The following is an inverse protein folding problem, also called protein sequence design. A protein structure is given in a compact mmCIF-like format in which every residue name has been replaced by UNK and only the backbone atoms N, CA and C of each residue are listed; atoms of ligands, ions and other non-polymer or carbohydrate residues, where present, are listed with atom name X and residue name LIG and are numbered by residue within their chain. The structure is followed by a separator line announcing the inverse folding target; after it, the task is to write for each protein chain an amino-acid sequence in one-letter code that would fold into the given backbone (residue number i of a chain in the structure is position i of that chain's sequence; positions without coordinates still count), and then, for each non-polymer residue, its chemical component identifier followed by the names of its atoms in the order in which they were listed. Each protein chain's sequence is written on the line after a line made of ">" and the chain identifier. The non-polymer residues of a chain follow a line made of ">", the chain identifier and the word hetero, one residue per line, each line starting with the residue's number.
data_IF_238380200258
#
_entry.id   IF_238380200258
#
_cell.length_a   1.000
_cell.length_b   1.000
_cell.length_c   1.000
_cell.angle_alpha   90.00
_cell.angle_beta   90.00
_cell.angle_gamma   90.00
#
_symmetry.space_group_name_H-M   'P 1'
#
loop_
_entity.id
_entity.type
_entity.pdbx_description
1 polymer ?
#
# COMPACT_ATOMS: atom_id res chain seq x y z
N UNK A 1 3.46 8.97 1.83
CA UNK A 1 4.36 9.08 0.94
C UNK A 1 5.50 9.98 1.61
N UNK A 2 6.21 10.11 1.18
CA UNK A 2 7.85 10.44 1.71
C UNK A 2 8.12 11.56 0.45
N UNK A 3 8.96 12.55 0.63
CA UNK A 3 9.49 13.52 -0.30
C UNK A 3 10.48 13.15 -1.48
N UNK A 4 10.67 13.28 -2.70
CA UNK A 4 11.58 13.62 -3.49
C UNK A 4 12.84 13.45 -3.11
N UNK A 5 13.44 14.09 -2.46
CA UNK A 5 15.06 14.17 -1.78
C UNK A 5 14.80 12.46 -0.70
N UNK A 6 13.92 12.14 0.66
CA UNK A 6 14.02 11.64 1.36
C UNK A 6 13.84 9.90 0.77
N UNK A 7 13.19 10.05 -0.62
CA UNK A 7 13.31 8.97 -1.31
C UNK A 7 14.39 8.57 -2.35
N UNK A 8 14.84 9.38 -2.81
CA UNK A 8 16.34 9.46 -3.54
C UNK A 8 17.40 8.70 -2.34
N UNK A 9 17.56 9.64 -1.18
CA UNK A 9 18.19 9.19 -0.01
C UNK A 9 18.51 8.11 0.41
N UNK A 10 17.22 7.00 0.20
CA UNK A 10 17.24 5.82 0.51
C UNK A 10 16.82 4.64 -0.68
N UNK A 11 17.04 5.18 -1.83
CA UNK A 11 16.67 4.25 -3.39
C UNK A 11 17.99 3.28 -3.32
N UNK A 12 17.37 2.40 -3.87
CA UNK A 12 18.88 1.57 -4.57
C UNK A 12 19.21 1.99 -5.44
N UNK A 13 20.64 1.84 -5.90
CA UNK A 13 21.79 2.35 -6.98
C UNK A 13 21.36 1.58 -8.36
N UNK A 14 19.92 1.02 -8.41
CA UNK A 14 19.77 -0.08 -9.66
C UNK A 14 18.67 0.35 -10.35
N UNK A 15 19.09 0.14 -11.58
CA UNK A 15 17.37 0.51 -12.60
C UNK A 15 16.55 -0.05 -12.13
N UNK A 16 15.40 -0.09 -11.64
CA UNK A 16 13.84 -1.36 -11.22
C UNK A 16 13.95 -2.04 -13.30
N UNK A 17 14.12 -1.15 -14.17
CA UNK A 17 13.21 -1.71 -15.42
C UNK A 17 15.07 -2.02 -16.55
N UNK A 18 15.29 -3.34 -17.19
CA UNK A 18 16.28 -3.15 -17.75
C UNK A 18 15.95 -2.18 -18.98
N UNK A 19 14.50 -1.70 -19.54
CA UNK A 19 14.56 -1.21 -20.57
C UNK A 19 13.41 -0.13 -20.42
N UNK A 20 13.08 1.01 -21.13
CA UNK A 20 12.06 2.00 -21.17
C UNK A 20 10.67 1.08 -21.42
N UNK A 21 10.50 0.37 -22.07
CA UNK A 21 9.53 -0.13 -22.38
C UNK A 21 8.77 -0.85 -21.10
N UNK A 22 9.82 -1.84 -20.51
CA UNK A 22 8.83 -2.27 -19.19
C UNK A 22 8.50 -1.65 -17.98
N UNK A 23 9.04 -0.36 -17.84
CA UNK A 23 8.86 0.93 -17.18
C UNK A 23 7.34 1.55 -17.27
N UNK A 24 7.55 1.26 -18.94
CA UNK A 24 5.49 2.20 -19.29
C UNK A 24 4.81 1.22 -19.06
N UNK A 25 5.20 -0.24 -19.46
CA UNK A 25 4.18 -1.18 -18.92
C UNK A 25 3.55 -1.24 -17.68
N UNK A 26 4.92 -0.95 -16.65
CA UNK A 26 4.45 -1.17 -15.49
C UNK A 26 3.64 0.58 -15.00
N UNK A 27 3.97 1.55 -15.33
CA UNK A 27 3.62 2.64 -14.96
C UNK A 27 1.77 2.74 -15.26
N UNK A 28 1.35 1.92 -16.62
CA UNK A 28 0.08 1.85 -16.83
C UNK A 28 -0.81 0.92 -15.94
N UNK A 29 -0.07 -0.37 -15.34
CA UNK A 29 -0.71 -1.20 -14.46
C UNK A 29 -1.01 -0.34 -12.87
N UNK A 30 0.65 0.54 -12.68
CA UNK A 30 0.90 0.50 -11.00
C UNK A 30 0.66 2.14 -11.06
N UNK A 31 1.13 3.21 -11.54
CA UNK A 31 0.56 4.14 -11.74
C UNK A 31 -0.72 5.14 -12.31
N UNK A 32 -0.79 5.27 -13.49
CA UNK A 32 -1.31 6.40 -14.45
C UNK A 32 -2.55 6.45 -14.35
N UNK A 33 -3.21 5.52 -14.60
CA UNK A 33 -4.80 5.64 -14.06
C UNK A 33 -5.31 5.00 -13.38
N UNK A 34 -4.91 3.87 -12.84
CA UNK A 34 -5.65 3.11 -11.78
C UNK A 34 -4.85 3.24 -10.06
N UNK A 35 -3.56 4.26 -9.97
CA UNK A 35 -3.44 4.84 -8.84
C UNK A 35 -4.54 5.95 -8.05
N UNK A 36 -4.68 5.87 -6.90
CA UNK A 36 -5.89 6.49 -6.63
C UNK A 36 -5.00 7.50 -5.69
N UNK A 37 -4.02 7.10 -4.78
CA UNK A 37 -2.80 8.05 -4.13
C UNK A 37 -2.99 9.78 -4.70
N UNK A 38 -3.77 10.13 -3.42
CA UNK A 38 -3.79 11.74 -2.99
C UNK A 38 -2.65 12.39 -4.43
N UNK A 39 -1.17 12.28 -4.17
CA UNK A 39 -0.54 13.05 -4.52
C UNK A 39 -0.19 12.58 -6.42
N UNK A 40 -0.75 11.95 -6.59
CA UNK A 40 -1.13 10.99 -7.98
C UNK A 40 -2.13 11.60 -8.60
N UNK A 41 -3.68 11.54 -7.55
CA UNK A 41 -4.65 12.53 -8.40
C UNK A 41 -4.15 13.66 -8.55
N UNK A 42 -3.56 14.73 -7.48
CA UNK A 42 -3.21 16.00 -7.74
C UNK A 42 -2.70 16.27 -8.93
N UNK A 43 -1.54 15.32 -9.38
CA UNK A 43 -0.75 15.87 -10.54
C UNK A 43 -1.79 15.60 -11.77
N UNK A 44 -2.13 14.53 -12.14
CA UNK A 44 -3.18 14.35 -13.08
C UNK A 44 -4.13 15.41 -12.98
N UNK A 45 -4.42 15.51 -11.96
CA UNK A 45 -5.55 17.03 -12.29
C UNK A 45 -4.93 18.18 -12.75
N UNK A 46 -3.79 18.29 -12.48
CA UNK A 46 -3.28 19.22 -12.80
C UNK A 46 -2.84 19.37 -14.57
N UNK A 47 -2.21 18.09 -14.90
CA UNK A 47 -1.89 17.86 -16.39
C UNK A 47 -3.06 17.68 -17.26
N UNK A 48 -4.64 17.14 -16.95
CA UNK A 48 -5.90 17.73 -17.53
C UNK A 48 -6.58 18.65 -17.63
N UNK A 49 -5.44 19.83 -16.59
CA UNK A 49 -6.24 21.17 -16.43
C UNK A 49 -7.05 21.28 -15.46
N UNK A 50 -7.75 20.43 -14.99
CA UNK A 50 -8.27 20.67 -13.94
C UNK A 50 -8.00 21.43 -12.57
N UNK A 51 -6.66 21.67 -12.33
CA UNK A 51 -5.90 22.14 -11.33
C UNK A 51 -5.40 23.13 -11.96
N UNK A 52 -4.97 24.30 -11.01
CA UNK A 52 -4.13 25.20 -11.98
C UNK A 52 -3.02 25.44 -12.19
N UNK A 53 -2.61 24.53 -10.87
CA UNK A 53 -0.85 24.46 -10.15
C UNK A 53 -0.60 23.59 -9.52
N UNK A 54 0.58 22.96 -10.04
CA UNK A 54 1.28 21.82 -9.24
C UNK A 54 1.16 21.51 -8.12
N UNK A 55 0.58 20.06 -7.49
CA UNK A 55 0.73 20.41 -5.74
C UNK A 55 2.31 20.92 -5.33
N UNK A 56 1.84 20.98 -4.24
CA UNK A 56 3.22 22.23 -3.70
C UNK A 56 4.48 21.13 -3.13
N UNK A 57 3.83 20.66 -2.25
CA UNK A 57 5.10 19.15 -1.69
C UNK A 57 5.38 18.44 -3.14
N UNK A 58 4.98 18.30 -4.06
CA UNK A 58 5.18 17.49 -4.83
C UNK A 58 5.25 17.94 -6.56
N UNK A 59 6.17 18.82 -6.84
CA UNK A 59 5.89 19.71 -7.92
C UNK A 59 6.37 18.91 -8.96
N UNK A 60 6.78 17.92 -8.79
CA UNK A 60 7.55 17.16 -10.24
C UNK A 60 6.26 15.35 -10.26
N UNK A 61 5.20 15.47 -9.65
CA UNK A 61 4.54 14.40 -9.58
C UNK A 61 4.80 13.20 -8.36
N UNK A 62 4.83 12.17 -8.60
CA UNK A 62 5.36 11.10 -7.62
C UNK A 62 6.59 10.79 -7.48
N UNK A 63 7.20 11.05 -6.32
CA UNK A 63 8.56 11.00 -6.28
C UNK A 63 9.12 9.46 -6.17
N UNK A 64 8.39 8.65 -6.09
CA UNK A 64 8.65 6.83 -6.45
C UNK A 64 9.00 6.77 -7.99
N UNK A 65 8.04 7.42 -8.84
CA UNK A 65 8.37 7.83 -10.31
C UNK A 65 9.85 8.81 -10.60
N UNK A 66 10.11 9.57 -9.96
CA UNK A 66 10.88 10.57 -10.41
C UNK A 66 12.61 9.74 -9.81
N UNK A 67 12.40 8.94 -8.94
CA UNK A 67 13.63 8.01 -8.25
C UNK A 67 13.68 6.89 -9.45
N UNK A 68 13.10 6.35 -10.16
CA UNK A 68 13.20 5.42 -10.90
C UNK A 68 13.02 5.98 -12.77
N UNK A 69 13.05 7.05 -12.92
CA UNK A 69 12.90 7.96 -13.69
C UNK A 69 15.10 8.84 -14.35
N UNK A 70 15.69 8.36 -12.56
CA UNK A 70 16.99 8.62 -12.53
C UNK A 70 17.96 7.12 -12.40
N UNK A 71 16.93 6.49 -12.46
CA UNK A 71 17.77 5.10 -12.74
C UNK A 71 18.15 4.04 -11.14
N UNK A 72 16.87 4.80 -10.27
CA UNK A 72 17.30 4.33 -8.84
C UNK A 72 15.91 3.56 -8.57
N UNK A 73 15.65 2.40 -8.00
CA UNK A 73 15.04 1.70 -7.66
C UNK A 73 14.16 1.77 -5.91
N UNK A 74 13.35 3.06 -6.13
CA UNK A 74 12.64 3.33 -4.71
C UNK A 74 12.27 2.08 -4.04
N UNK A 75 12.58 1.84 -2.48
CA UNK A 75 12.28 0.93 -1.35
C UNK A 75 10.97 0.74 -1.18
N UNK A 76 10.27 1.51 -1.40
CA UNK A 76 8.41 1.11 -1.59
C UNK A 76 8.29 -0.05 -3.00
N UNK A 77 9.17 -0.35 -3.96
CA UNK A 77 8.62 -1.18 -4.74
C UNK A 77 9.71 -2.69 -4.40
N UNK A 78 8.15 -3.57 -3.83
CA UNK A 78 8.28 -4.68 -3.75
C UNK A 78 8.88 -5.79 -4.96
N UNK A 79 9.49 -6.05 -5.01
CA UNK A 79 9.90 -7.36 -5.92
C UNK A 79 8.91 -8.01 -5.80
N UNK A 80 8.19 -8.87 -6.61
CA UNK A 80 7.01 -9.95 -6.86
C UNK A 80 7.73 -11.49 -7.60
N UNK A 81 9.34 -10.76 -8.19
CA UNK A 81 9.39 -11.85 -8.90
C UNK A 81 10.77 -12.55 -7.67
N UNK A 82 9.82 -14.22 -7.60
CA UNK A 82 10.88 -15.16 -6.84
C UNK A 82 11.91 -15.88 -7.55
N UNK A 83 12.29 -15.22 -8.41
CA UNK A 83 13.75 -15.96 -8.69
C UNK A 83 12.73 -17.35 -10.10
N UNK A 84 11.93 -17.58 -9.78
CA UNK A 84 11.44 -19.13 -10.25
C UNK A 84 9.89 -18.45 -11.69
N UNK A 85 10.47 -18.78 -12.59
CA UNK A 85 9.14 -18.88 -13.73
C UNK A 85 9.45 -17.94 -14.69
N UNK A 86 8.78 -17.09 -15.34
CA UNK A 86 9.16 -16.45 -16.63
C UNK A 86 9.09 -15.04 -16.02
N UNK A 87 10.46 -14.38 -16.60
CA UNK A 87 10.30 -12.96 -15.66
C UNK A 87 8.99 -12.00 -16.05
N UNK A 88 8.15 -11.58 -14.92
CA UNK A 88 6.82 -10.72 -15.05
C UNK A 88 7.74 -9.38 -15.48
N UNK A 89 7.24 -9.09 -16.84
CA UNK A 89 8.27 -7.67 -16.85
C UNK A 89 6.67 -6.64 -16.65
N UNK A 90 5.86 -6.21 -16.47
CA UNK A 90 4.75 -5.31 -15.87
C UNK A 90 4.15 -5.54 -14.33
N UNK A 91 4.68 -6.29 -13.65
CA UNK A 91 4.54 -6.86 -12.00
C UNK A 91 5.26 -7.23 -11.44
N UNK A 92 6.60 -6.82 -11.83
CA UNK A 92 8.19 -7.18 -11.42
C UNK A 92 8.04 -6.46 -10.01
N UNK A 93 7.33 -5.20 -9.88
CA UNK A 93 7.34 -4.47 -8.98
C UNK A 93 6.16 -3.94 -8.46
N UNK A 94 5.57 -4.32 -6.91
CA UNK A 94 4.25 -3.56 -6.36
C UNK A 94 4.78 -2.67 -5.64
N UNK A 95 4.41 -1.67 -6.16
CA UNK A 95 4.28 -0.11 -5.03
C UNK A 95 3.65 -0.06 -3.63
N UNK A 96 4.05 -0.10 -2.58
CA UNK A 96 3.18 -0.07 -1.08
C UNK A 96 1.93 1.03 -1.34
N UNK A 97 2.62 1.90 -1.08
CA UNK A 97 1.72 3.54 -1.76
C UNK A 97 1.01 3.51 -2.61
N UNK A 98 0.93 2.63 -3.52
CA UNK A 98 -0.67 2.21 -4.78
C UNK A 98 -1.69 1.75 -4.00
N UNK A 99 -2.46 2.49 -4.33
CA UNK A 99 -4.29 2.66 -3.85
C UNK A 99 -5.28 2.29 -4.89
N UNK A 100 -5.43 1.36 -5.25
CA UNK A 100 -6.18 0.87 -6.33
C UNK A 100 -7.69 1.94 -6.63
N UNK A 101 -8.40 1.62 -7.78
CA UNK A 101 -9.69 2.34 -7.62
C UNK A 101 -10.88 1.64 -6.62
N UNK A 102 -10.55 0.61 -6.64
CA UNK A 102 -11.58 -0.10 -5.77
C UNK A 102 -10.62 -0.01 -3.96
N UNK A 103 -9.97 0.31 -3.71
CA UNK A 103 -9.01 0.97 -2.41
C UNK A 103 -9.28 1.99 -1.71
N UNK A 104 -10.77 2.15 -2.07
CA UNK A 104 -11.16 4.09 -1.51
C UNK A 104 -11.11 3.42 0.05
N UNK A 105 -10.57 4.99 0.28
CA UNK A 105 -10.25 5.00 2.11
C UNK A 105 -11.69 5.18 2.75
N UNK A 106 -12.44 4.00 2.77
CA UNK A 106 -13.63 4.00 3.62
C UNK A 106 -12.83 2.69 5.11
N UNK A 107 -13.54 3.32 6.31
CA UNK A 107 -13.17 1.64 6.75
C UNK A 107 -13.95 1.08 6.54
N UNK A 108 -14.10 -0.61 6.30
CA UNK A 108 -14.86 -1.39 6.04
C UNK A 108 -15.99 -1.30 6.55
N UNK A 109 -16.69 -0.37 6.24
CA UNK A 109 -18.44 -0.41 7.02
C UNK A 109 -18.84 -1.76 6.56
N UNK A 110 -19.45 -2.19 7.69
CA UNK A 110 -20.45 -3.51 7.32
C UNK A 110 -21.64 -3.34 6.53
N UNK A 111 -21.42 -4.28 5.64
CA UNK A 111 -23.09 -4.33 5.08
C UNK A 111 -24.04 -4.49 5.85
N UNK A 112 -25.18 -3.40 5.09
CA UNK A 112 -26.40 -4.00 6.75
C UNK A 112 -26.92 -5.84 5.92
N UNK A 113 -27.33 -6.10 6.69
CA UNK A 113 -28.06 -7.75 7.11
C UNK A 113 -28.80 -7.23 6.16
N UNK A 114 -28.71 -8.49 5.19
CA UNK A 114 -30.30 -8.63 4.37
C UNK A 114 -31.37 -8.63 5.04
N UNK A 115 -32.26 -8.32 4.25
CA UNK A 115 -33.63 -8.47 4.74
C UNK A 115 -34.23 -9.48 5.56
N UNK A 116 -34.49 -9.80 6.60
CA UNK A 116 -35.44 -11.50 7.03
C UNK A 116 -33.77 -12.31 7.62
N UNK A 117 -32.67 -11.71 8.01
CA UNK A 117 -31.67 -12.06 9.02
C UNK A 117 -31.68 -11.84 10.14
N UNK A 118 -32.73 -11.94 11.04
CA UNK A 118 -32.62 -11.13 12.61
C UNK A 118 -31.22 -11.86 12.82
N UNK A 119 -30.59 -11.14 13.09
CA UNK A 119 -28.28 -11.60 13.33
C UNK A 119 -28.51 -13.34 13.74
N UNK A 120 -27.90 -13.94 13.28
CA UNK A 120 -27.58 -15.94 13.30
C UNK A 120 -27.72 -16.23 14.50
N UNK A 121 -26.82 -15.17 15.38
CA UNK A 121 -26.77 -15.21 16.95
C UNK A 121 -26.94 -13.84 17.64
N UNK A 122 -27.41 -13.51 18.56
CA UNK A 122 -27.92 -12.45 19.44
C UNK A 122 -25.93 -11.73 19.83
N UNK A 123 -25.49 -10.89 19.81
CA UNK A 123 -24.25 -10.59 20.22
C UNK A 123 -24.08 -10.46 21.76
N UNK A 124 -23.05 -11.62 21.71
CA UNK A 124 -22.74 -11.80 23.47
C UNK A 124 -22.55 -10.43 24.62
N UNK A 125 -23.14 -10.46 25.28
CA UNK A 125 -22.62 -9.01 25.91
C UNK A 125 -21.40 -8.88 26.15
N UNK A 126 -21.18 -7.68 26.39
CA UNK A 126 -19.27 -7.78 26.37
C UNK A 126 -19.03 -7.91 27.75
N UNK A 127 -18.61 -8.98 28.13
CA UNK A 127 -17.82 -9.64 28.91
C UNK A 127 -16.54 -9.53 28.82
N UNK A 128 -15.77 -8.91 29.97
CA UNK A 128 -14.40 -8.96 30.01
C UNK A 128 -13.85 -10.04 30.86
N UNK A 129 -13.12 -10.72 28.74
CA UNK A 129 -12.51 -11.97 30.01
C UNK A 129 -11.15 -12.04 30.57
N UNK A 130 -11.28 -12.01 31.74
CA UNK A 130 -10.01 -11.88 32.73
C UNK A 130 -9.18 -13.00 32.29
N UNK A 131 -8.30 -13.32 32.41
CA UNK A 131 -7.05 -14.63 31.69
C UNK A 131 -7.25 -15.45 33.22
N UNK A 132 -8.19 -16.31 33.34
CA UNK A 132 -7.62 -17.39 34.69
C UNK A 132 -6.07 -18.12 34.42
N UNK A 133 -5.52 -17.64 35.69
CA UNK A 133 -3.99 -18.57 35.44
C UNK A 133 -4.70 -19.74 35.74
N UNK A 134 -3.76 -20.99 34.84
CA UNK A 134 -3.98 -22.42 34.75
C UNK A 134 -3.89 -22.80 36.47
N UNK A 135 -4.14 -23.79 36.79
CA UNK A 135 -4.46 -24.62 38.33
C UNK A 135 -2.79 -24.43 38.81
N UNK A 136 -2.12 -25.36 37.88
CA UNK A 136 -0.81 -26.02 38.05
C UNK A 136 0.34 -24.99 38.77
N UNK A 137 -0.02 -23.32 38.39
CA UNK A 137 1.19 -22.48 39.51
C UNK A 137 0.80 -22.28 41.21
N UNK A 138 -0.55 -23.30 42.00
CA UNK A 138 -0.73 -22.51 42.92
C UNK A 138 -0.48 -24.03 43.66
N UNK A 139 0.28 -24.84 43.30
CA UNK A 139 1.13 -25.93 43.95
C UNK A 139 2.45 -26.00 44.23
N UNK A 140 3.10 -25.16 43.28
CA UNK A 140 4.83 -25.18 43.75
C UNK A 140 5.54 -23.93 44.46
N UNK A 141 4.54 -23.65 45.76
CA UNK A 141 5.27 -22.79 46.49
C UNK A 141 5.21 -23.31 48.36
N UNK A 142 6.15 -24.13 48.15
CA UNK A 142 6.55 -24.78 50.08
C UNK A 142 6.86 -23.44 50.49
N UNK A 143 6.37 -22.98 51.99
CA UNK A 143 6.50 -21.87 52.59
C UNK A 143 7.57 -22.86 53.72
N UNK A 144 8.94 -22.23 54.10
CA UNK A 144 9.45 -23.20 55.44
C UNK A 144 8.83 -22.87 56.73
#
# INVERSE_FOLDING_TARGET
>A
MRSYDEVIASARDEAPFSNGTEGYGWMENWCYRPCMNPVEVAWRRYENGERKTPPKDYPGGCPLIQAALLGKTPVEWIDQWGGTGPYPIADRFHCIEFRGPDGGSGEPRPRPDPPGMDGLFERPERAVRMLAQPHEAREAVPVP
#
